data_IF_611711006238
#
_entry.id   IF_611711006238
#
_cell.length_a   1.000
_cell.length_b   1.000
_cell.length_c   1.000
_cell.angle_alpha   90.00
_cell.angle_beta   90.00
_cell.angle_gamma   90.00
#
_symmetry.space_group_name_H-M   'P 1'
#
loop_
_entity.id
_entity.type
_entity.pdbx_description
1 polymer ?
#
# COMPACT_ATOMS: atom_id res chain seq x y z
N UNK A 1 90.01 10.81 8.92
CA UNK A 1 89.21 11.86 9.23
C UNK A 1 87.86 11.48 7.92
N UNK A 2 86.86 11.61 8.83
CA UNK A 2 85.16 11.58 8.14
C UNK A 2 85.00 10.83 7.19
N UNK A 3 83.94 9.73 7.02
CA UNK A 3 82.34 9.95 7.56
C UNK A 3 81.45 9.08 7.85
N UNK A 4 80.48 8.82 8.34
CA UNK A 4 79.16 7.60 8.44
C UNK A 4 78.65 7.66 7.18
N UNK A 5 77.70 6.58 7.13
CA UNK A 5 76.28 6.10 7.50
C UNK A 5 75.56 5.35 7.08
N UNK A 6 75.22 4.52 7.90
CA UNK A 6 74.24 3.43 7.61
C UNK A 6 72.84 3.65 7.34
N UNK A 7 72.13 2.98 7.17
CA UNK A 7 71.36 1.48 6.42
C UNK A 7 70.07 1.84 5.89
N UNK A 8 69.87 1.11 4.94
CA UNK A 8 68.60 1.20 4.08
C UNK A 8 67.64 -0.15 4.75
N UNK A 9 66.58 0.10 5.53
CA UNK A 9 65.78 -0.72 6.31
C UNK A 9 64.96 -1.10 5.32
N UNK A 10 64.36 -1.79 4.25
CA UNK A 10 63.03 -2.32 3.56
C UNK A 10 61.61 -2.46 4.49
N UNK A 11 61.04 -1.49 4.56
CA UNK A 11 59.57 -1.43 5.05
C UNK A 11 58.84 -2.72 4.53
N UNK A 12 58.50 -3.48 5.56
CA UNK A 12 57.22 -4.81 5.12
C UNK A 12 56.04 -3.94 5.11
N UNK A 13 55.35 -4.13 3.89
CA UNK A 13 53.92 -3.66 4.02
C UNK A 13 53.37 -4.74 4.67
N UNK A 14 52.47 -3.12 5.57
CA UNK A 14 51.38 -4.08 6.60
C UNK A 14 50.39 -3.94 5.58
N UNK A 15 49.58 -5.27 4.89
CA UNK A 15 48.28 -5.76 4.72
C UNK A 15 47.68 -5.50 5.24
N UNK A 16 46.29 -3.81 5.93
CA UNK A 16 45.34 -3.78 6.42
C UNK A 16 44.19 -4.36 6.02
N UNK A 17 43.78 -5.54 6.20
CA UNK A 17 42.80 -6.44 5.93
C UNK A 17 41.44 -5.18 6.47
N UNK A 18 41.10 -4.21 5.73
CA UNK A 18 39.29 -3.87 5.79
C UNK A 18 38.71 -5.19 5.80
N UNK A 19 38.59 -5.74 6.82
CA UNK A 19 37.54 -6.79 7.27
C UNK A 19 36.35 -6.18 6.90
N UNK A 20 35.05 -5.75 6.44
CA UNK A 20 33.81 -5.93 5.85
C UNK A 20 32.81 -5.80 7.04
N UNK A 21 33.45 -4.69 7.88
CA UNK A 21 31.84 -4.69 9.05
C UNK A 21 30.65 -4.48 8.83
N UNK A 22 30.25 -5.62 8.55
CA UNK A 22 28.64 -5.69 8.72
C UNK A 22 28.58 -5.18 10.12
N UNK A 23 27.88 -4.12 10.27
CA UNK A 23 27.96 -3.40 11.90
C UNK A 23 26.62 -4.46 12.24
N UNK A 24 26.77 -5.17 13.44
CA UNK A 24 25.43 -5.64 14.41
C UNK A 24 23.70 -4.59 13.95
N UNK A 25 23.01 -4.79 13.95
CA UNK A 25 21.81 -4.35 13.63
C UNK A 25 21.92 -4.03 15.04
N UNK A 26 21.57 -2.71 15.84
CA UNK A 26 21.41 -2.11 17.31
C UNK A 26 20.05 -2.49 17.74
N UNK A 27 19.99 -2.83 19.15
CA UNK A 27 18.31 -2.73 19.59
C UNK A 27 17.21 -1.81 19.26
N UNK A 28 17.75 -0.93 18.83
CA UNK A 28 16.72 0.04 18.33
C UNK A 28 16.47 -0.16 16.76
N UNK A 29 17.48 -0.42 16.34
CA UNK A 29 17.03 -1.14 14.67
C UNK A 29 16.19 -1.69 14.89
N UNK A 30 16.47 -2.88 15.76
CA UNK A 30 15.50 -4.34 15.87
C UNK A 30 13.65 -3.73 16.13
N UNK A 31 13.88 -2.96 17.26
CA UNK A 31 12.29 -2.29 17.43
C UNK A 31 11.97 -1.70 16.23
N UNK A 32 12.50 -0.71 15.78
CA UNK A 32 12.45 0.44 14.61
C UNK A 32 11.66 -0.69 13.50
N UNK A 33 12.60 -2.17 13.63
CA UNK A 33 12.04 -3.01 12.08
C UNK A 33 10.35 -3.60 12.54
N UNK A 34 10.48 -3.81 13.72
CA UNK A 34 9.41 -5.09 14.02
C UNK A 34 7.93 -3.51 14.41
N UNK A 35 8.24 -2.29 14.66
CA UNK A 35 6.98 -1.65 14.62
C UNK A 35 6.54 -1.52 12.79
N UNK A 36 7.81 -1.11 12.27
CA UNK A 36 7.57 -0.80 10.42
C UNK A 36 6.87 -2.14 9.94
N UNK A 37 7.32 -3.06 10.53
CA UNK A 37 6.58 -4.51 9.68
C UNK A 37 5.52 -4.48 10.17
N UNK A 38 5.40 -4.27 11.67
CA UNK A 38 3.91 -4.46 11.98
C UNK A 38 3.03 -3.46 11.68
N UNK A 39 3.59 -2.51 11.30
CA UNK A 39 2.61 -1.18 10.71
C UNK A 39 2.12 -1.43 9.16
N UNK A 40 3.33 -1.72 8.35
CA UNK A 40 2.94 -2.24 7.30
C UNK A 40 2.12 -3.65 6.65
N UNK A 41 2.16 -4.31 7.85
CA UNK A 41 1.42 -5.49 7.35
C UNK A 41 0.25 -5.10 7.55
N UNK A 42 -0.40 -3.74 8.79
CA UNK A 42 -1.70 -3.91 9.23
C UNK A 42 -1.85 -2.45 7.93
N UNK A 43 -1.52 -2.04 7.30
CA UNK A 43 -1.77 -0.85 5.95
C UNK A 43 -1.82 -2.21 5.02
N UNK A 44 -1.49 -3.29 4.69
CA UNK A 44 -1.79 -3.99 4.01
C UNK A 44 -2.93 -4.98 3.96
N UNK A 45 -3.20 -5.14 5.44
CA UNK A 45 -4.07 -6.29 5.75
C UNK A 45 -5.43 -5.40 5.47
N UNK A 46 -5.80 -4.12 5.77
CA UNK A 46 -6.82 -2.57 5.27
C UNK A 46 -6.75 -2.86 3.86
N UNK A 47 -5.92 -2.76 3.08
CA UNK A 47 -6.02 -2.86 1.49
C UNK A 47 -6.41 -3.89 0.62
N UNK A 48 -6.19 -5.20 1.45
CA UNK A 48 -6.95 -6.59 1.21
C UNK A 48 -7.72 -6.73 1.55
N UNK A 49 -8.64 -5.83 2.62
CA UNK A 49 -9.69 -5.91 3.06
C UNK A 49 -11.01 -5.10 2.47
N UNK A 50 -10.28 -4.12 1.42
CA UNK A 50 -10.83 -3.43 0.69
C UNK A 50 -11.16 -3.86 -1.11
N UNK A 51 -10.49 -4.99 -1.22
CA UNK A 51 -10.07 -5.39 -2.08
C UNK A 51 -11.79 -6.46 -2.79
N UNK A 52 -12.35 -6.11 -4.22
CA UNK A 52 -13.94 -7.16 -4.20
C UNK A 52 -13.18 -8.17 -4.48
N UNK A 53 -13.00 -9.00 -3.42
CA UNK A 53 -12.75 -10.34 -3.81
C UNK A 53 -13.37 -11.75 -3.01
N UNK A 54 -13.33 -12.83 -3.21
CA UNK A 54 -13.83 -13.92 -2.03
C UNK A 54 -12.97 -15.09 -1.89
N UNK A 55 -11.49 -14.48 -2.04
CA UNK A 55 -10.20 -14.84 -1.86
C UNK A 55 -8.94 -14.70 -0.93
N UNK A 56 -9.45 -14.08 0.27
CA UNK A 56 -8.94 -13.47 1.56
C UNK A 56 -8.68 -14.37 2.39
N UNK A 57 -8.66 -16.08 2.75
CA UNK A 57 -8.17 -17.09 3.55
C UNK A 57 -7.10 -17.43 3.49
N UNK A 58 -5.96 -17.30 3.64
CA UNK A 58 -4.57 -18.62 4.05
C UNK A 58 -3.65 -17.18 4.58
N UNK A 59 -2.24 -17.40 4.45
CA UNK A 59 -1.11 -17.50 4.52
C UNK A 59 0.01 -17.39 3.33
N UNK A 60 0.74 -16.20 3.47
CA UNK A 60 1.58 -16.32 2.05
C UNK A 60 3.01 -15.66 2.91
N UNK A 61 3.90 -16.00 2.01
CA UNK A 61 5.19 -15.12 2.52
C UNK A 61 5.24 -14.34 1.26
N UNK A 62 5.76 -12.96 2.09
CA UNK A 62 5.51 -11.59 1.65
C UNK A 62 6.68 -11.31 1.16
N UNK A 63 7.87 -10.95 0.21
CA UNK A 63 8.32 -10.28 0.04
C UNK A 63 8.12 -9.09 -0.62
N UNK A 64 8.72 -7.60 0.15
CA UNK A 64 8.24 -6.46 -0.92
C UNK A 64 9.44 -5.67 -0.63
N UNK A 65 9.56 -4.92 -1.74
CA UNK A 65 10.92 -3.91 -1.72
C UNK A 65 10.22 -2.54 -1.73
N UNK A 66 10.68 -1.92 -1.24
CA UNK A 66 10.18 -0.37 -0.99
C UNK A 66 11.01 0.62 -1.40
N UNK A 67 11.01 1.80 -2.44
CA UNK A 67 11.99 2.83 -2.83
C UNK A 67 12.38 3.70 -1.32
N UNK A 68 13.03 4.84 -1.52
CA UNK A 68 13.49 5.97 -0.65
C UNK A 68 12.04 7.12 -0.59
N UNK A 69 10.61 6.26 -1.07
CA UNK A 69 9.31 7.40 -1.08
C UNK A 69 8.45 6.53 -0.50
N UNK A 70 9.06 4.76 0.10
CA UNK A 70 8.25 4.17 0.57
C UNK A 70 6.89 3.51 -0.57
N UNK A 71 7.56 3.95 -1.69
CA UNK A 71 6.64 3.22 -2.59
C UNK A 71 6.95 1.69 -3.13
N UNK A 72 5.78 1.39 -3.36
CA UNK A 72 6.19 -0.01 -3.46
C UNK A 72 7.17 -0.48 -5.31
N UNK A 73 8.24 -1.13 -5.26
CA UNK A 73 8.88 -1.37 -6.70
C UNK A 73 9.52 -2.19 -6.75
N UNK A 74 8.79 -4.00 -5.56
CA UNK A 74 8.96 -5.03 -5.94
C UNK A 74 7.52 -5.53 -5.05
N UNK A 75 6.66 -6.55 -5.00
CA UNK A 75 5.24 -7.26 -4.89
C UNK A 75 5.52 -8.62 -5.14
N UNK A 76 5.72 -9.90 -4.38
CA UNK A 76 6.14 -11.30 -4.33
C UNK A 76 5.39 -11.92 -3.52
N UNK A 77 4.43 -12.80 -3.78
CA UNK A 77 4.21 -13.60 -2.87
C UNK A 77 4.09 -14.73 -3.26
N UNK A 78 5.22 -15.66 -1.95
CA UNK A 78 5.39 -17.07 -2.25
C UNK A 78 4.29 -18.26 -1.19
N UNK A 79 4.92 -19.02 -1.54
CA UNK A 79 3.90 -20.47 -0.54
C UNK A 79 4.54 -19.80 0.90
N UNK A 80 3.90 -20.19 1.94
CA UNK A 80 3.69 -20.10 2.92
C UNK A 80 4.48 -21.29 3.71
N UNK A 81 6.18 -21.48 4.06
CA UNK A 81 6.16 -22.33 5.45
C UNK A 81 5.21 -23.27 5.92
N UNK A 82 5.08 -24.14 5.88
CA UNK A 82 4.24 -25.36 6.82
C UNK A 82 3.33 -24.38 8.32
N UNK A 83 4.74 -24.31 9.10
CA UNK A 83 4.67 -23.88 10.26
C UNK A 83 3.78 -22.24 10.54
N UNK A 84 3.71 -21.94 9.66
CA UNK A 84 2.57 -20.58 9.33
C UNK A 84 0.97 -21.06 9.57
N UNK A 85 1.26 -22.21 7.97
CA UNK A 85 0.03 -22.81 7.67
C UNK A 85 -1.00 -23.36 8.88
N UNK A 86 0.10 -23.88 10.21
CA UNK A 86 -0.81 -24.79 10.98
C UNK A 86 -1.32 -23.93 11.76
N UNK A 87 -1.04 -22.03 11.70
CA UNK A 87 -1.92 -21.55 12.92
C UNK A 87 -2.98 -20.83 12.92
N UNK A 88 -3.40 -21.44 11.29
CA UNK A 88 -4.85 -21.34 10.98
C UNK A 88 -5.22 -22.35 11.44
N UNK A 89 -7.26 -22.01 11.90
CA UNK A 89 -7.91 -22.76 12.21
C UNK A 89 -8.09 -24.18 10.88
N UNK A 90 -8.04 -25.60 11.23
CA UNK A 90 -7.91 -26.55 10.69
C UNK A 90 -9.19 -26.49 9.62
N UNK A 91 -10.59 -25.73 10.40
CA UNK A 91 -12.18 -25.67 9.26
C UNK A 91 -12.13 -24.58 8.29
N UNK A 92 -11.38 -23.72 8.72
CA UNK A 92 -11.09 -22.49 8.00
C UNK A 92 -11.16 -22.85 6.17
N UNK A 93 -11.97 -22.75 5.60
CA UNK A 93 -12.05 -23.07 3.71
C UNK A 93 -10.64 -21.69 3.60
N UNK A 94 -9.54 -22.60 3.18
CA UNK A 94 -8.37 -21.79 2.83
C UNK A 94 -8.59 -21.36 0.93
N UNK A 95 -8.78 -19.71 0.48
CA UNK A 95 -7.88 -20.03 -0.67
C UNK A 95 -7.39 -20.19 -1.60
N UNK A 96 -7.16 -20.54 -2.82
CA UNK A 96 -6.26 -21.65 -3.63
C UNK A 96 -4.96 -20.17 -3.35
N UNK A 97 -3.92 -20.79 -3.18
CA UNK A 97 -2.57 -20.20 -3.08
C UNK A 97 -2.38 -19.16 -4.25
N UNK A 98 -2.46 -19.54 -5.85
CA UNK A 98 -2.53 -18.50 -6.88
C UNK A 98 -3.62 -17.21 -6.50
N UNK A 99 -4.58 -17.97 -6.60
CA UNK A 99 -5.77 -16.65 -6.05
C UNK A 99 -5.32 -15.62 -5.05
N UNK A 100 -4.93 -16.63 -3.80
CA UNK A 100 -4.58 -15.05 -2.40
C UNK A 100 -3.17 -14.69 -3.15
N UNK A 101 -2.25 -14.95 -3.85
CA UNK A 101 -1.56 -14.53 -3.95
C UNK A 101 -1.22 -13.39 -5.20
N UNK A 102 -2.13 -13.41 -5.99
CA UNK A 102 -2.46 -12.68 -6.59
C UNK A 102 -3.47 -11.20 -6.42
N UNK A 103 -4.35 -11.58 -5.05
CA UNK A 103 -5.23 -10.37 -4.27
C UNK A 103 -3.80 -9.64 -3.45
N UNK A 104 -3.10 -10.58 -2.87
CA UNK A 104 -1.80 -10.17 -2.34
C UNK A 104 -0.91 -9.08 -2.59
N UNK A 105 -0.34 -9.44 -3.81
CA UNK A 105 0.66 -8.79 -4.76
C UNK A 105 -0.34 -7.57 -5.33
N UNK A 106 -1.65 -7.42 -6.01
CA UNK A 106 -2.30 -6.42 -6.18
C UNK A 106 -2.71 -5.20 -5.03
N UNK A 107 -2.81 -6.11 -4.27
CA UNK A 107 -2.96 -4.81 -3.27
C UNK A 107 -1.51 -4.24 -2.88
N UNK A 108 -0.44 -4.95 -2.73
CA UNK A 108 0.56 -4.38 -1.84
C UNK A 108 1.14 -3.53 -2.88
N UNK A 109 1.42 -3.59 -4.62
CA UNK A 109 1.11 -2.41 -5.32
C UNK A 109 0.65 -1.02 -4.96
N UNK A 110 -0.79 -1.05 -4.81
CA UNK A 110 -1.76 -0.11 -4.30
C UNK A 110 -2.00 0.31 -2.69
N UNK A 111 -0.63 -0.31 -1.65
CA UNK A 111 -0.69 -0.15 -0.48
C UNK A 111 -0.24 1.63 -0.47
N UNK A 112 -0.45 2.55 0.54
CA UNK A 112 -0.23 3.61 1.14
C UNK A 112 0.53 3.05 2.45
N UNK A 113 2.05 2.49 2.46
CA UNK A 113 2.97 2.30 3.61
C UNK A 113 3.17 3.32 4.58
N UNK A 114 3.32 3.24 5.62
CA UNK A 114 3.98 4.08 6.49
C UNK A 114 5.27 4.46 6.09
N UNK A 115 6.02 5.87 6.64
CA UNK A 115 7.24 6.33 6.02
C UNK A 115 8.27 4.76 6.87
N UNK A 116 9.16 4.20 5.31
CA UNK A 116 10.45 3.71 5.59
C UNK A 116 10.99 4.65 6.74
N UNK A 117 11.92 3.95 8.19
CA UNK A 117 12.87 4.71 8.99
C UNK A 117 14.23 4.33 8.39
N UNK A 118 15.00 6.04 8.80
CA UNK A 118 16.02 6.04 7.35
C UNK A 118 17.19 4.82 8.18
N UNK A 119 17.18 4.40 8.84
CA UNK A 119 18.39 3.40 9.81
C UNK A 119 18.10 1.93 9.21
N UNK A 120 16.55 1.62 9.02
CA UNK A 120 16.54 0.47 8.04
C UNK A 120 16.64 0.38 6.67
N UNK A 121 17.11 1.65 6.02
CA UNK A 121 17.47 1.73 4.77
C UNK A 121 18.56 1.15 4.44
N UNK A 122 18.85 0.34 2.54
CA UNK A 122 19.90 0.02 2.50
C UNK A 122 20.43 1.27 1.79
N UNK A 123 22.30 1.31 1.39
CA UNK A 123 22.34 2.04 0.54
C UNK A 123 21.77 2.78 -0.15
N UNK A 124 21.54 1.72 -1.08
CA UNK A 124 20.43 2.66 -2.60
C UNK A 124 19.18 3.55 -1.94
N UNK A 125 19.25 3.43 -0.85
CA UNK A 125 17.94 3.95 -0.17
C UNK A 125 16.57 3.34 -0.01
N UNK A 126 16.87 1.84 -0.50
CA UNK A 126 15.72 0.75 -0.28
C UNK A 126 15.37 0.32 1.24
N UNK A 127 14.17 -0.28 0.82
CA UNK A 127 14.47 -1.56 2.18
C UNK A 127 13.94 -2.82 2.21
N UNK A 128 13.95 -3.99 2.24
CA UNK A 128 13.15 -5.23 1.94
C UNK A 128 12.55 -5.91 3.00
N UNK A 129 11.19 -5.98 3.05
CA UNK A 129 11.06 -7.22 3.87
C UNK A 129 10.26 -8.08 3.31
N UNK A 130 10.22 -8.93 4.11
CA UNK A 130 10.11 -10.60 4.14
C UNK A 130 9.71 -11.10 5.25
N UNK A 131 8.44 -10.93 5.08
CA UNK A 131 7.63 -11.54 6.16
C UNK A 131 5.82 -12.71 6.10
N UNK A 132 5.55 -12.97 6.78
CA UNK A 132 4.08 -14.09 6.92
C UNK A 132 3.39 -13.51 6.94
N UNK A 133 2.65 -13.11 6.08
CA UNK A 133 1.33 -12.35 5.79
C UNK A 133 -0.36 -13.11 5.68
N UNK A 134 -0.86 -13.23 7.14
CA UNK A 134 -1.93 -14.19 7.36
C UNK A 134 -2.92 -13.18 6.98
N UNK A 135 -4.40 -13.50 6.17
CA UNK A 135 -5.12 -12.77 5.53
C UNK A 135 -6.32 -13.87 6.14
N UNK A 136 -7.35 -13.16 7.26
CA UNK A 136 -8.70 -14.22 7.27
C UNK A 136 -9.32 -13.09 7.43
N UNK A 137 -10.00 -13.17 6.18
CA UNK A 137 -11.71 -12.42 6.31
C UNK A 137 -12.64 -13.53 6.54
N UNK A 138 -14.01 -12.68 7.97
CA UNK A 138 -14.91 -14.05 7.58
C UNK A 138 -15.61 -13.98 6.67
N UNK A 139 -16.22 -15.58 6.61
CA UNK A 139 -16.47 -15.71 5.40
C UNK A 139 -18.26 -14.30 4.76
N UNK A 140 -18.88 -14.14 6.17
CA UNK A 140 -19.71 -13.47 5.95
C UNK A 140 -19.25 -11.96 5.73
N UNK A 141 -18.13 -11.44 5.73
CA UNK A 141 -17.90 -10.49 4.98
C UNK A 141 -17.18 -10.68 3.57
N UNK A 142 -16.94 -11.69 3.11
CA UNK A 142 -16.78 -11.73 1.56
C UNK A 142 -17.84 -12.61 0.88
N UNK A 143 -19.16 -12.57 1.46
CA UNK A 143 -20.06 -13.34 0.59
C UNK A 143 -20.10 -12.25 -0.38
N UNK A 144 -21.17 -12.85 -1.36
CA UNK A 144 -21.71 -11.61 -2.94
C UNK A 144 -22.44 -11.25 -2.17
N UNK A 145 -23.25 -9.66 -2.34
CA UNK A 145 -24.37 -8.93 -2.13
C UNK A 145 -24.60 -8.31 -1.12
N UNK A 146 -23.07 -8.41 0.11
CA UNK A 146 -22.69 -7.96 1.56
C UNK A 146 -22.51 -6.13 0.94
N UNK A 147 -23.14 -5.68 2.42
CA UNK A 147 -23.29 -4.05 2.18
C UNK A 147 -21.27 -3.75 1.93
N UNK A 148 -20.38 -4.39 2.26
CA UNK A 148 -18.69 -4.45 2.11
C UNK A 148 -18.70 -4.23 0.77
N UNK A 149 -18.87 -5.30 0.02
CA UNK A 149 -18.83 -5.52 -1.14
C UNK A 149 -19.16 -4.93 -2.31
N UNK A 150 -20.32 -4.16 -1.71
CA UNK A 150 -21.16 -2.81 -2.79
C UNK A 150 -20.15 -1.74 -2.38
N UNK A 151 -20.04 -1.60 -0.82
CA UNK A 151 -18.84 -0.40 -0.93
C UNK A 151 -17.46 -0.17 -1.54
N UNK A 152 -17.00 -1.64 -1.70
CA UNK A 152 -15.46 -1.45 -2.29
C UNK A 152 -15.84 -1.82 -3.56
N UNK A 153 -17.19 -1.97 -4.60
CA UNK A 153 -17.03 -2.29 -5.73
C UNK A 153 -17.21 -0.64 -6.34
N UNK A 154 -18.09 0.01 -5.34
CA UNK A 154 -18.05 1.97 -5.55
C UNK A 154 -16.79 2.24 -5.19
N UNK A 155 -16.13 1.81 -4.19
CA UNK A 155 -14.85 2.84 -4.06
C UNK A 155 -14.05 2.59 -5.14
N UNK A 156 -13.95 1.47 -5.21
CA UNK A 156 -12.75 1.00 -6.63
C UNK A 156 -13.69 1.61 -8.02
N UNK A 157 -14.94 1.95 -8.22
CA UNK A 157 -15.51 2.78 -9.17
C UNK A 157 -14.79 4.15 -9.27
N UNK A 158 -15.58 4.73 -8.09
CA UNK A 158 -15.23 6.55 -7.95
C UNK A 158 -13.46 6.55 -8.23
N UNK A 159 -12.29 5.50 -7.44
CA UNK A 159 -11.53 5.40 -8.24
C UNK A 159 -10.90 5.56 -8.81
N UNK A 160 -11.54 4.53 -10.01
CA UNK A 160 -11.14 4.43 -11.12
C UNK A 160 -11.68 5.34 -12.11
N UNK A 161 -12.29 6.31 -11.74
CA UNK A 161 -13.09 7.25 -13.05
C UNK A 161 -12.65 9.15 -12.61
N UNK A 162 -12.10 8.88 -11.06
CA UNK A 162 -11.70 9.77 -10.28
C UNK A 162 -10.10 10.26 -10.51
N UNK A 163 -9.82 9.19 -9.80
CA UNK A 163 -8.00 9.08 -10.19
C UNK A 163 -6.85 9.02 -11.11
N UNK A 164 -7.32 7.21 -11.65
CA UNK A 164 -7.02 6.56 -12.17
C UNK A 164 -5.42 7.09 -13.04
N UNK A 165 -5.48 8.31 -14.06
CA UNK A 165 -5.35 9.23 -14.92
C UNK A 165 -4.67 10.37 -14.63
N UNK A 166 -4.99 10.95 -12.82
CA UNK A 166 -4.97 12.02 -12.84
C UNK A 166 -3.18 11.70 -12.49
N UNK A 167 -2.00 12.57 -12.91
CA UNK A 167 -0.75 13.01 -12.26
C UNK A 167 -1.42 13.86 -10.59
N UNK A 168 -0.36 12.37 -9.98
CA UNK A 168 -1.11 13.55 -8.60
C UNK A 168 0.55 13.28 -8.25
N UNK A 169 0.29 14.20 -7.22
CA UNK A 169 1.76 14.15 -6.95
C UNK A 169 2.45 14.11 -5.23
N UNK A 170 0.88 14.17 -4.62
CA UNK A 170 0.79 13.92 -2.90
C UNK A 170 0.74 13.14 -2.91
N UNK A 171 0.04 12.61 -1.44
CA UNK A 171 0.11 10.94 -0.76
C UNK A 171 -1.52 11.59 0.15
N UNK A 172 -2.39 10.91 -0.28
CA UNK A 172 -3.73 11.53 0.67
C UNK A 172 -4.94 10.48 0.37
N UNK A 173 -6.11 11.54 1.25
CA UNK A 173 -7.42 10.62 1.36
C UNK A 173 -8.65 11.55 0.30
N UNK A 174 -9.45 11.02 -0.13
CA UNK A 174 -10.15 11.75 -0.64
C UNK A 174 -11.77 11.56 -0.01
N UNK A 175 -12.82 12.10 0.23
CA UNK A 175 -13.78 11.95 0.53
C UNK A 175 -14.49 12.36 -0.57
N UNK A 176 -16.05 11.42 -1.22
CA UNK A 176 -16.98 12.36 -1.69
C UNK A 176 -18.32 12.20 -1.65
N UNK A 177 -18.74 13.07 -1.70
CA UNK A 177 -20.23 13.63 -1.27
C UNK A 177 -20.85 13.24 -2.84
N UNK A 178 -21.84 12.74 -3.20
CA UNK A 178 -22.51 12.94 -3.95
C UNK A 178 -24.60 13.21 -3.98
N UNK A 179 -25.24 13.62 -4.88
CA UNK A 179 -26.51 13.33 -5.48
C UNK A 179 -26.67 13.22 -6.72
N UNK A 180 -27.57 12.52 -7.16
CA UNK A 180 -27.79 11.76 -8.35
C UNK A 180 -29.45 12.00 -8.75
N UNK A 181 -29.72 12.19 -9.51
CA UNK A 181 -31.10 11.87 -10.17
C UNK A 181 -31.11 10.40 -10.43
N UNK A 182 -32.51 9.78 -10.80
CA UNK A 182 -32.96 8.53 -10.82
C UNK A 182 -32.65 8.19 -11.92
N UNK A 183 -32.24 8.96 -13.07
CA UNK A 183 -31.11 8.25 -14.32
C UNK A 183 -29.76 8.11 -14.29
N UNK A 184 -28.99 8.13 -12.98
CA UNK A 184 -27.40 8.65 -12.58
C UNK A 184 -27.04 9.72 -12.97
N UNK A 185 -27.63 10.67 -13.17
CA UNK A 185 -26.95 12.18 -13.82
C UNK A 185 -26.57 12.79 -12.32
N UNK A 186 -25.33 12.89 -11.87
CA UNK A 186 -24.73 14.05 -10.88
C UNK A 186 -24.93 15.21 -11.19
N UNK A 187 -26.15 15.85 -10.04
CA UNK A 187 -26.86 17.38 -9.49
C UNK A 187 -25.92 17.93 -8.60
N UNK A 188 -25.02 17.21 -7.67
CA UNK A 188 -23.99 17.73 -7.02
C UNK A 188 -23.19 16.86 -6.78
N UNK A 189 -21.58 17.25 -6.26
CA UNK A 189 -20.77 16.29 -5.85
C UNK A 189 -19.89 17.50 -5.18
N UNK A 190 -19.53 17.12 -4.04
CA UNK A 190 -18.45 17.65 -3.42
C UNK A 190 -17.07 16.22 -2.89
N UNK A 191 -16.32 16.35 -3.83
CA UNK A 191 -14.45 15.72 -3.05
C UNK A 191 -13.65 16.79 -2.64
N UNK A 192 -13.24 16.45 -1.38
CA UNK A 192 -12.76 16.56 -0.39
C UNK A 192 -10.78 16.33 -0.52
N UNK A 193 -9.87 16.90 -0.63
CA UNK A 193 -8.76 15.78 -0.29
C UNK A 193 -8.17 16.14 0.93
N UNK A 194 -7.61 15.31 1.88
CA UNK A 194 -6.62 15.53 2.73
C UNK A 194 -5.83 14.61 3.56
N UNK A 195 -4.93 14.51 4.53
CA UNK A 195 -3.80 13.45 4.66
C UNK A 195 -4.39 12.14 5.00
N UNK A 196 -2.89 11.30 4.54
CA UNK A 196 -3.68 10.19 4.85
C UNK A 196 -2.59 10.08 6.43
N UNK A 197 -3.18 9.27 7.35
CA UNK A 197 -2.65 8.98 8.75
C UNK A 197 -1.46 8.32 8.72
N UNK A 198 -1.18 7.43 7.70
CA UNK A 198 0.17 7.01 7.32
C UNK A 198 1.64 7.81 6.66
N UNK A 199 0.72 9.05 6.40
CA UNK A 199 1.92 9.28 5.29
C UNK A 199 1.31 11.47 5.76
N UNK A 200 0.71 12.10 6.61
CA UNK A 200 0.35 13.70 7.00
C UNK A 200 1.41 14.43 6.29
N UNK A 201 2.81 13.82 6.24
CA UNK A 201 3.61 14.90 5.85
C UNK A 201 3.98 14.78 4.37
N UNK A 202 3.22 14.00 3.75
CA UNK A 202 3.49 14.02 2.33
C UNK A 202 2.11 14.22 1.53
N UNK A 203 1.17 14.82 2.59
CA UNK A 203 0.10 15.09 2.07
C UNK A 203 0.15 17.18 1.61
N UNK A 204 0.18 16.97 0.48
CA UNK A 204 -0.02 18.74 -0.05
C UNK A 204 -1.84 19.58 -0.55
N UNK A 205 -1.99 20.41 0.06
CA UNK A 205 -3.37 20.80 -0.52
C UNK A 205 -2.80 20.89 -2.18
N UNK A 206 -3.62 20.61 -3.14
CA UNK A 206 -3.18 20.64 -4.45
C UNK A 206 -4.54 21.50 -4.69
N UNK A 207 -4.64 22.50 -5.25
CA UNK A 207 -6.03 23.00 -5.50
C UNK A 207 -6.62 22.48 -7.09
N UNK A 208 -5.72 22.26 -7.64
CA UNK A 208 -5.92 22.00 -9.29
C UNK A 208 -6.33 20.72 -8.60
N UNK A 209 -5.89 19.47 -8.37
CA UNK A 209 -6.06 18.31 -8.12
C UNK A 209 -7.68 18.35 -7.45
N UNK A 210 -7.72 19.02 -6.59
CA UNK A 210 -8.98 18.93 -5.90
C UNK A 210 -10.05 19.91 -7.21
N UNK A 211 -9.57 20.82 -7.61
CA UNK A 211 -10.48 21.36 -8.66
C UNK A 211 -11.00 20.08 -9.65
N UNK A 212 -9.83 19.52 -10.23
CA UNK A 212 -10.50 18.53 -11.17
C UNK A 212 -11.08 17.26 -10.87
N UNK A 213 -10.73 16.53 -9.68
CA UNK A 213 -11.48 15.24 -9.01
C UNK A 213 -12.74 16.10 -8.86
N UNK A 214 -13.42 17.46 -8.65
CA UNK A 214 -14.40 17.77 -8.70
C UNK A 214 -15.40 17.96 -9.93
N UNK A 215 -14.46 18.32 -10.60
CA UNK A 215 -15.10 18.59 -12.19
C UNK A 215 -15.39 17.09 -12.67
N UNK A 216 -14.28 15.69 -12.07
CA UNK A 216 -15.19 14.96 -12.79
C UNK A 216 -15.64 13.93 -12.29
N UNK A 217 -16.10 14.20 -11.18
CA UNK A 217 -16.63 14.10 -10.29
C UNK A 217 -18.71 14.58 -10.88
N UNK A 218 -18.85 15.16 -11.34
CA UNK A 218 -19.85 16.46 -11.46
C UNK A 218 -20.63 15.85 -13.02
N UNK A 219 -18.66 15.14 -13.75
CA UNK A 219 -19.39 14.54 -14.63
C UNK A 219 -19.27 12.91 -15.17
N UNK A 220 -19.62 12.32 -13.88
CA UNK A 220 -19.97 10.89 -13.42
C UNK A 220 -21.44 10.45 -14.57
N UNK A 221 -21.70 9.26 -14.85
CA UNK A 221 -22.16 8.63 -14.77
C UNK A 221 -22.63 7.67 -13.85
N UNK A 222 -23.34 7.66 -12.60
CA UNK A 222 -23.68 7.00 -11.96
C UNK A 222 -24.82 5.76 -12.24
N UNK A 223 -25.43 5.76 -13.23
CA UNK A 223 -26.18 4.29 -13.56
C UNK A 223 -25.44 3.53 -13.76
N UNK A 224 -23.72 3.97 -13.87
CA UNK A 224 -22.90 2.76 -14.06
C UNK A 224 -21.86 2.55 -12.31
N UNK A 225 -22.89 2.81 -11.64
CA UNK A 225 -22.17 3.06 -10.53
C UNK A 225 -23.02 1.52 -9.77
N UNK A 226 -22.00 0.58 -8.58
CA UNK A 226 -22.35 -0.67 -8.83
C UNK A 226 -23.62 -0.65 -7.72
N UNK A 227 -24.54 -1.47 -7.80
CA UNK A 227 -26.10 -1.25 -6.32
C UNK A 227 -26.15 0.15 -6.61
N UNK A 228 -26.12 1.35 -7.69
CA UNK A 228 -27.03 2.24 -7.71
C UNK A 228 -28.44 2.35 -7.58
N UNK A 229 -28.77 3.09 -7.21
CA UNK A 229 -30.51 2.96 -6.51
C UNK A 229 -30.93 4.52 -6.43
N UNK A 230 -32.24 4.69 -6.70
CA UNK A 230 -32.60 6.46 -6.55
C UNK A 230 -33.28 5.89 -5.02
N UNK A 231 -33.79 6.52 -4.32
CA UNK A 231 -34.96 6.75 -3.05
C UNK A 231 -36.49 7.16 -3.82
N UNK A 232 -37.61 7.16 -3.28
CA UNK A 232 -38.65 6.92 -3.30
C UNK A 232 -39.13 8.48 -4.39
N UNK A 233 -38.31 9.38 -4.22
CA UNK A 233 -38.40 10.72 -4.56
C UNK A 233 -37.59 10.97 -5.78
N UNK A 234 -36.70 10.00 -6.31
CA UNK A 234 -36.44 9.92 -7.78
C UNK A 234 -34.55 10.68 -7.39
N UNK A 235 -34.40 10.33 -6.31
CA UNK A 235 -32.92 11.15 -6.21
C UNK A 235 -31.79 9.81 -4.74
N UNK A 236 -30.51 9.90 -5.96
CA UNK A 236 -29.36 9.06 -5.03
C UNK A 236 -28.55 10.02 -4.55
N UNK A 237 -28.29 9.51 -3.52
CA UNK A 237 -27.31 10.37 -2.51
C UNK A 237 -26.07 9.26 -1.93
N UNK A 238 -24.85 9.50 -1.61
CA UNK A 238 -23.84 8.53 -0.98
C UNK A 238 -22.57 9.03 -0.82
N UNK A 239 -21.86 8.39 -0.01
CA UNK A 239 -20.19 8.64 0.39
C UNK A 239 -19.37 7.40 0.12
N UNK A 240 -18.04 8.58 -0.33
CA UNK A 240 -17.17 7.25 -0.46
C UNK A 240 -16.07 8.03 -0.07
N UNK A 241 -15.02 7.12 0.58
CA UNK A 241 -13.28 7.20 0.68
C UNK A 241 -12.46 6.70 -0.20
N UNK A 242 -11.25 7.64 -0.32
CA UNK A 242 -10.36 6.82 -1.90
C UNK A 242 -9.49 6.79 -1.36
N UNK A 243 -8.34 6.64 -1.37
CA UNK A 243 -6.56 6.76 -1.08
C UNK A 243 -5.56 6.91 -2.50
N UNK A 244 -5.39 8.05 -2.16
CA UNK A 244 -4.52 8.20 -3.75
C UNK A 244 -2.93 8.86 -2.90
N UNK A 245 -2.38 8.32 -4.20
CA UNK A 245 -0.48 8.29 -3.93
C UNK A 245 -0.27 8.60 -5.58
N UNK A 246 1.48 8.80 -5.61
CA UNK A 246 2.33 8.86 -6.71
C UNK A 246 1.89 7.14 -7.61
N UNK A 247 2.28 6.16 -7.25
CA UNK A 247 2.54 4.83 -7.64
C UNK A 247 1.12 3.83 -7.60
N UNK A 248 -0.29 4.72 -7.02
CA UNK A 248 -1.48 4.07 -7.00
C UNK A 248 -1.76 4.31 -8.25
N UNK A 249 -1.58 6.05 -8.97
CA UNK A 249 -2.12 6.45 -9.73
C UNK A 249 -1.03 6.00 -11.08
N UNK A 250 -1.46 6.09 -12.39
CA UNK A 250 -0.49 6.03 -13.71
C UNK A 250 0.04 4.99 -13.86
N UNK A 251 -0.33 3.74 -13.59
CA UNK A 251 0.22 2.39 -13.46
C UNK A 251 -0.69 1.25 -14.49
N UNK A 252 -0.71 1.45 -16.10
CA UNK A 252 -1.39 0.85 -17.00
C UNK A 252 -0.36 -0.48 -16.77
#
# INVERSE_FOLDING_TARGET
MFRSLSPALVATALIALAGCQSRPASEADKQARQTFVSDMQQALKLGIATADTDKQIGVVMLDVKLDQHSAPVSCKASKAPIKYETVLPADLPRSDFKALASVVEAQCWKTIYPVVPKSLRDEDGTVEVRAPLFVVLPAAAQAPETARRKANAQREFFWQHLFRDLPVDSIGRASLYYDANAQGKVQGCLVQIYPHPNRPDDFRLDGNLQAEVNSRCMALDLSKLPGFSADEHGRAKGYSEMEYAPWKVGRL
#
